data_IF_857873394678
#
_entry.id   IF_857873394678
#
_cell.length_a   1.000
_cell.length_b   1.000
_cell.length_c   1.000
_cell.angle_alpha   90.00
_cell.angle_beta   90.00
_cell.angle_gamma   90.00
#
_symmetry.space_group_name_H-M   'P 1'
#
loop_
_entity.id
_entity.type
_entity.pdbx_description
1 polymer ?
#
# COMPACT_ATOMS: atom_id res chain seq x y z
N UNK A 1 3.47 -18.12 -15.83
CA UNK A 1 4.42 -17.25 -15.43
C UNK A 1 4.15 -15.84 -15.14
N UNK A 2 4.98 -15.34 -13.70
CA UNK A 2 5.16 -13.86 -13.08
C UNK A 2 4.99 -13.14 -14.10
N UNK A 3 3.64 -12.50 -14.35
CA UNK A 3 3.90 -11.36 -15.78
C UNK A 3 4.39 -9.98 -14.65
N UNK A 4 5.31 -8.83 -15.02
CA UNK A 4 5.94 -7.88 -14.57
C UNK A 4 4.76 -7.30 -14.23
N UNK A 5 3.41 -7.52 -14.55
CA UNK A 5 2.03 -6.66 -13.55
C UNK A 5 1.76 -7.31 -12.41
N UNK A 6 2.04 -8.43 -12.16
CA UNK A 6 1.81 -9.34 -11.12
C UNK A 6 3.09 -9.11 -10.04
N UNK A 7 4.32 -8.78 -10.34
CA UNK A 7 5.34 -8.48 -9.83
C UNK A 7 5.20 -7.34 -8.60
N UNK A 8 4.57 -6.10 -9.74
CA UNK A 8 4.31 -5.30 -9.13
C UNK A 8 3.35 -4.82 -8.15
N UNK A 9 1.75 -5.71 -8.74
CA UNK A 9 1.12 -5.84 -7.93
C UNK A 9 1.32 -6.35 -6.05
N UNK A 10 2.18 -7.08 -6.22
CA UNK A 10 3.17 -7.92 -5.33
C UNK A 10 3.60 -7.07 -4.20
N UNK A 11 4.54 -6.27 -5.11
CA UNK A 11 5.19 -5.50 -4.00
C UNK A 11 4.60 -4.03 -3.80
N UNK A 12 3.92 -3.60 -4.84
CA UNK A 12 2.95 -2.55 -3.62
C UNK A 12 1.94 -2.22 -2.69
N UNK A 13 1.59 -4.18 -2.96
CA UNK A 13 0.99 -4.56 -1.89
C UNK A 13 1.46 -4.27 -0.47
N UNK A 14 3.01 -4.97 -0.65
CA UNK A 14 4.11 -5.10 0.58
C UNK A 14 4.44 -3.97 1.01
N UNK A 15 4.42 -3.08 0.48
CA UNK A 15 5.03 -2.00 0.65
C UNK A 15 4.13 -1.11 0.83
N UNK A 16 2.56 -1.20 0.66
CA UNK A 16 1.19 -0.35 1.33
C UNK A 16 0.93 -1.08 2.36
N UNK A 17 0.77 -2.21 2.50
CA UNK A 17 0.70 -2.91 3.79
C UNK A 17 1.00 -2.32 4.75
N UNK A 18 2.63 -2.44 5.04
CA UNK A 18 3.79 -1.87 6.17
C UNK A 18 3.25 -0.83 5.97
N UNK A 19 2.90 0.41 5.25
CA UNK A 19 2.36 1.99 5.39
C UNK A 19 0.72 1.92 6.55
N UNK A 20 -0.20 0.83 5.60
CA UNK A 20 -0.91 1.17 6.77
C UNK A 20 -0.86 0.49 7.84
N UNK A 21 0.00 -0.53 7.89
CA UNK A 21 0.34 -0.76 9.41
C UNK A 21 1.13 0.42 10.45
N UNK A 22 1.89 0.91 9.71
CA UNK A 22 2.99 2.31 10.43
C UNK A 22 1.79 2.85 10.76
N UNK A 23 0.43 3.59 10.11
CA UNK A 23 -0.19 4.35 10.52
C UNK A 23 -1.32 4.08 11.31
N UNK A 24 -1.19 2.78 11.98
CA UNK A 24 -2.13 2.60 12.98
C UNK A 24 -1.21 2.79 14.64
N UNK A 25 0.32 3.20 14.53
CA UNK A 25 1.11 3.20 15.75
C UNK A 25 1.18 4.57 15.70
N UNK A 26 0.98 5.31 14.68
CA UNK A 26 1.38 6.65 14.72
C UNK A 26 0.16 7.85 15.24
N UNK A 27 0.91 8.57 16.58
CA UNK A 27 -0.56 9.49 17.12
C UNK A 27 -0.51 10.79 16.38
N UNK A 28 0.48 11.37 15.35
CA UNK A 28 -0.10 12.39 14.48
C UNK A 28 -1.14 12.39 13.28
N UNK A 29 -1.96 13.03 13.51
CA UNK A 29 -3.25 12.76 12.94
C UNK A 29 -2.94 12.89 11.16
N UNK A 30 -2.36 13.76 11.00
CA UNK A 30 -1.54 14.24 9.67
C UNK A 30 -0.63 13.00 9.35
N UNK A 31 -0.15 12.26 9.74
CA UNK A 31 1.05 11.21 9.48
C UNK A 31 -0.19 10.38 9.12
N UNK A 32 -0.46 9.62 10.25
CA UNK A 32 -1.41 8.52 10.17
C UNK A 32 -2.25 8.95 8.75
N UNK A 33 -3.13 9.94 8.43
CA UNK A 33 -3.56 9.93 7.50
C UNK A 33 -3.36 9.58 6.09
N UNK A 34 -1.71 10.31 6.38
CA UNK A 34 -0.98 10.31 4.97
C UNK A 34 -0.45 8.73 4.30
N UNK A 35 0.02 7.80 5.56
CA UNK A 35 0.22 6.50 5.89
C UNK A 35 -1.18 5.70 5.25
N UNK A 36 -2.21 6.16 5.76
CA UNK A 36 -3.06 5.05 5.53
C UNK A 36 -3.70 5.55 4.08
N UNK A 37 -3.17 6.69 3.70
CA UNK A 37 -3.22 6.97 1.42
C UNK A 37 -2.73 6.35 0.75
N UNK A 38 -1.62 5.86 1.58
CA UNK A 38 -0.23 5.45 0.98
C UNK A 38 -0.51 3.60 0.54
N UNK A 39 -1.31 3.25 1.81
CA UNK A 39 -1.28 2.07 1.55
C UNK A 39 -3.36 1.60 0.78
N UNK A 40 -4.05 2.54 0.92
CA UNK A 40 -4.95 2.46 0.00
C UNK A 40 -4.66 2.82 -1.55
N UNK A 41 -3.59 3.30 -1.41
CA UNK A 41 -3.46 4.08 -3.34
C UNK A 41 -2.35 2.55 -3.40
N UNK A 42 -2.32 1.80 -2.90
CA UNK A 42 -1.02 0.49 -3.06
C UNK A 42 -2.54 -0.23 -3.41
N UNK A 43 -3.06 -0.29 -2.49
CA UNK A 43 -4.64 -1.64 -2.81
C UNK A 43 -5.44 -1.02 -4.20
N UNK A 44 -5.15 0.18 -4.46
CA UNK A 44 -5.91 0.43 -6.12
C UNK A 44 -5.50 0.15 -6.99
N UNK A 45 -3.93 0.34 -7.32
CA UNK A 45 -2.93 -0.07 -7.99
C UNK A 45 -2.60 -1.25 -8.30
N UNK A 46 -2.46 -2.41 -7.13
CA UNK A 46 -2.90 -3.85 -7.47
C UNK A 46 -4.25 -4.31 -7.96
N UNK A 47 -5.25 -4.04 -7.67
CA UNK A 47 -6.65 -4.06 -8.31
C UNK A 47 -6.51 -3.83 -9.37
N UNK A 48 -5.96 -2.96 -9.76
CA UNK A 48 -5.62 -3.16 -11.41
C UNK A 48 -4.95 -3.49 -12.22
N UNK A 49 -4.05 -3.81 -11.75
CA UNK A 49 -2.85 -4.82 -12.20
C UNK A 49 -3.32 -6.23 -11.79
N UNK A 50 -4.49 -6.66 -11.54
CA UNK A 50 -4.60 -8.04 -11.46
C UNK A 50 -5.59 -8.94 -12.02
#
# INVERSE_FOLDING_TARGET
MRTLSDTIAFLGLAIGGAFGLAGTFVGSAPLRETLWTIDRTALMVAAALS
#
